data_IF_854105207078
#
_entry.id   IF_854105207078
#
_cell.length_a   1.000
_cell.length_b   1.000
_cell.length_c   1.000
_cell.angle_alpha   90.00
_cell.angle_beta   90.00
_cell.angle_gamma   90.00
#
_symmetry.space_group_name_H-M   'P 1'
#
loop_
_entity.id
_entity.type
_entity.pdbx_description
1 polymer ?
#
# COMPACT_ATOMS: atom_id res chain seq x y z
N UNK A 1 -25.84 -21.95 5.23
CA UNK A 1 -24.52 -22.23 5.26
C UNK A 1 -23.72 -21.90 4.27
N UNK A 2 -24.26 -21.94 2.97
CA UNK A 2 -23.56 -21.57 1.43
C UNK A 2 -23.06 -19.93 1.19
N UNK A 3 -23.65 -19.14 2.14
CA UNK A 3 -23.47 -17.28 2.16
C UNK A 3 -22.52 -17.47 3.00
N UNK A 4 -22.33 -18.42 4.20
CA UNK A 4 -21.35 -18.32 5.25
C UNK A 4 -20.21 -18.57 4.58
N UNK A 5 -19.69 -19.62 3.68
CA UNK A 5 -18.84 -19.83 3.07
C UNK A 5 -18.63 -19.09 1.81
N UNK A 6 -19.09 -18.56 1.01
CA UNK A 6 -18.90 -17.50 0.14
C UNK A 6 -18.01 -15.86 0.72
N UNK A 7 -18.67 -15.47 1.94
CA UNK A 7 -18.17 -14.33 2.91
C UNK A 7 -16.98 -14.93 2.99
N UNK A 8 -16.78 -15.97 3.95
CA UNK A 8 -15.28 -16.36 4.06
C UNK A 8 -14.25 -16.65 2.99
N UNK A 9 -14.75 -17.17 2.17
CA UNK A 9 -13.81 -17.38 0.65
C UNK A 9 -13.38 -15.74 -0.02
N UNK A 10 -14.58 -15.08 0.48
CA UNK A 10 -14.59 -13.43 -0.51
C UNK A 10 -13.25 -12.95 0.59
N UNK A 11 -13.44 -13.03 1.92
CA UNK A 11 -12.43 -12.60 3.05
C UNK A 11 -11.15 -13.33 2.46
N UNK A 12 -11.12 -14.15 2.70
CA UNK A 12 -9.54 -14.67 2.70
C UNK A 12 -8.94 -14.36 1.36
N UNK A 13 -10.06 -14.42 -0.15
CA UNK A 13 -9.32 -13.73 -1.39
C UNK A 13 -8.65 -12.43 -0.96
N UNK A 14 -9.50 -11.65 -0.78
CA UNK A 14 -9.12 -10.22 -0.28
C UNK A 14 -7.92 -9.64 0.53
N UNK A 15 -8.24 -10.70 1.51
CA UNK A 15 -6.16 -10.36 2.09
C UNK A 15 -5.46 -11.19 1.56
N UNK A 16 -5.20 -12.45 0.87
CA UNK A 16 -4.26 -12.91 -0.04
C UNK A 16 -4.19 -11.68 -0.81
N UNK A 17 -5.19 -11.39 -1.43
CA UNK A 17 -4.29 -10.11 -2.74
C UNK A 17 -3.94 -8.98 -2.12
N UNK A 18 -4.66 -8.59 -0.81
CA UNK A 18 -4.18 -7.10 -0.24
C UNK A 18 -2.81 -7.41 0.15
N UNK A 19 -2.35 -8.87 0.97
CA UNK A 19 -1.23 -8.94 1.42
C UNK A 19 0.04 -8.69 0.07
N UNK A 20 -0.27 -9.42 -0.95
CA UNK A 20 0.73 -9.97 -1.74
C UNK A 20 0.70 -8.56 -2.75
N UNK A 21 -0.18 -7.37 -2.68
CA UNK A 21 -0.20 -6.56 -3.44
C UNK A 21 1.04 -4.92 -3.03
N UNK A 22 0.48 -5.35 -1.46
CA UNK A 22 1.22 -4.70 -0.61
C UNK A 22 3.31 -4.66 -0.81
N UNK A 23 3.07 -5.91 -0.81
CA UNK A 23 4.48 -6.60 -0.47
C UNK A 23 5.53 -7.08 -1.86
N UNK A 24 4.53 -7.41 -2.95
CA UNK A 24 5.63 -7.80 -4.19
C UNK A 24 6.38 -6.60 -4.87
N UNK A 25 5.48 -5.20 -5.11
CA UNK A 25 6.44 -4.19 -6.11
C UNK A 25 7.65 -4.16 -4.67
N UNK A 26 7.63 -4.03 -3.51
CA UNK A 26 8.62 -3.72 -2.98
C UNK A 26 10.22 -4.91 -2.87
N UNK A 27 9.67 -6.30 -2.97
CA UNK A 27 9.97 -7.27 -2.77
C UNK A 27 10.87 -7.42 -4.33
N UNK A 28 10.41 -6.76 -5.40
CA UNK A 28 10.98 -6.68 -7.16
C UNK A 28 11.90 -5.64 -6.68
N UNK A 29 11.43 -4.70 -6.36
CA UNK A 29 12.36 -3.06 -5.78
C UNK A 29 13.71 -3.71 -5.43
N UNK A 30 13.86 -4.72 -4.14
CA UNK A 30 14.83 -4.96 -3.39
C UNK A 30 15.76 -5.93 -4.04
N UNK A 31 15.07 -6.32 -5.61
CA UNK A 31 16.49 -7.20 -6.14
C UNK A 31 17.73 -6.69 -6.60
N UNK A 32 16.96 -5.26 -6.69
CA UNK A 32 17.87 -4.12 -7.90
C UNK A 32 18.82 -3.18 -6.64
N UNK A 33 20.10 -3.12 -7.22
CA UNK A 33 21.30 -1.96 -6.36
C UNK A 33 20.31 -0.67 -7.25
N UNK A 34 20.03 0.34 -6.36
CA UNK A 34 19.78 1.72 -6.40
C UNK A 34 20.98 2.45 -7.01
N UNK A 35 22.47 2.03 -6.39
CA UNK A 35 23.91 2.65 -6.87
C UNK A 35 24.37 2.63 -7.66
N UNK A 36 23.94 1.42 -8.48
CA UNK A 36 24.69 0.49 -9.84
C UNK A 36 23.15 1.40 -10.57
N UNK A 37 24.30 2.47 -11.78
CA UNK A 37 23.37 3.19 -12.97
C UNK A 37 22.92 1.70 -13.71
N UNK A 38 23.56 0.74 -14.10
CA UNK A 38 23.00 -0.39 -14.89
C UNK A 38 21.89 -1.08 -13.93
N UNK A 39 21.71 -1.80 -13.16
CA UNK A 39 20.55 -2.39 -12.41
C UNK A 39 19.90 -1.19 -12.15
N UNK A 40 19.40 -0.08 -12.15
CA UNK A 40 18.54 1.29 -12.03
C UNK A 40 17.79 0.67 -13.33
N UNK A 41 18.47 1.00 -14.42
CA UNK A 41 18.06 1.15 -16.11
C UNK A 41 17.39 -0.76 -16.22
N UNK A 42 17.60 -1.93 -15.32
CA UNK A 42 16.85 -2.72 -15.32
C UNK A 42 15.90 -3.42 -14.21
N UNK A 43 16.26 -2.50 -13.45
CA UNK A 43 15.07 -2.33 -12.54
C UNK A 43 13.88 -1.66 -13.03
N UNK A 44 13.94 -0.29 -13.51
CA UNK A 44 12.75 -0.05 -14.57
C UNK A 44 12.26 -0.36 -15.76
N UNK A 45 12.79 -1.24 -16.42
CA UNK A 45 12.74 -2.31 -17.77
C UNK A 45 11.78 -3.14 -17.40
N UNK A 46 11.59 -3.86 -16.04
CA UNK A 46 11.54 -5.24 -15.24
C UNK A 46 9.91 -4.25 -14.82
N UNK A 47 9.93 -3.21 -14.22
CA UNK A 47 8.85 -2.56 -13.82
C UNK A 47 8.08 -2.47 -14.93
N UNK A 48 8.28 -1.82 -15.92
CA UNK A 48 7.51 -1.37 -17.60
C UNK A 48 7.44 -2.82 -17.95
N UNK A 49 7.80 -3.81 -18.40
CA UNK A 49 7.44 -5.20 -18.56
C UNK A 49 6.04 -5.55 -17.26
N UNK A 50 6.49 -5.41 -16.46
CA UNK A 50 5.26 -5.77 -15.52
C UNK A 50 3.73 -5.17 -15.51
N UNK A 51 4.11 -3.98 -15.90
CA UNK A 51 2.68 -2.99 -15.81
C UNK A 51 2.02 -3.44 -16.90
N UNK A 52 2.99 -3.50 -18.02
CA UNK A 52 2.66 -3.83 -19.40
C UNK A 52 1.61 -5.46 -19.59
N UNK A 53 2.56 -6.53 -18.66
CA UNK A 53 1.70 -7.66 -18.28
C UNK A 53 0.42 -7.78 -17.91
N UNK A 54 0.43 -6.74 -16.34
CA UNK A 54 -0.26 -6.29 -15.58
C UNK A 54 -1.82 -5.46 -16.27
N UNK A 55 -1.72 -5.11 -17.90
CA UNK A 55 -2.52 -4.52 -18.03
C UNK A 55 -3.21 -5.37 -19.16
N UNK A 56 -2.44 -5.95 -20.03
CA UNK A 56 -2.98 -7.30 -20.97
C UNK A 56 -3.59 -8.61 -19.94
N UNK A 57 -2.87 -8.61 -18.97
CA UNK A 57 -3.45 -9.39 -17.79
C UNK A 57 -5.19 -9.27 -17.50
N UNK A 58 -5.58 -7.59 -17.12
CA UNK A 58 -6.23 -7.54 -16.75
C UNK A 58 -7.60 -7.21 -17.97
N UNK A 59 -7.22 -6.97 -19.23
CA UNK A 59 -8.03 -6.96 -20.26
C UNK A 59 -8.29 -8.35 -20.73
N UNK A 60 -7.22 -9.33 -20.27
CA UNK A 60 -8.01 -10.97 -20.76
C UNK A 60 -8.96 -10.95 -19.46
N UNK A 61 -8.74 -11.14 -18.39
CA UNK A 61 -9.45 -11.23 -17.22
C UNK A 61 -10.87 -10.52 -17.17
N UNK A 62 -11.48 -9.64 -17.76
CA UNK A 62 -12.38 -8.40 -18.10
C UNK A 62 -12.73 -9.28 -19.48
N UNK A 63 -12.36 -9.69 -20.49
CA UNK A 63 -12.93 -10.60 -21.54
C UNK A 63 -13.07 -11.78 -21.71
N UNK A 64 -12.12 -12.88 -21.57
CA UNK A 64 -12.10 -14.41 -21.79
C UNK A 64 -12.44 -14.97 -20.96
N UNK A 65 -11.95 -14.10 -19.37
CA UNK A 65 -12.15 -15.20 -18.30
C UNK A 65 -13.67 -14.59 -17.86
N UNK A 66 -13.97 -13.66 -17.80
CA UNK A 66 -15.44 -13.11 -18.19
C UNK A 66 -16.37 -14.73 -18.50
N UNK A 67 -16.23 -14.79 -19.89
CA UNK A 67 -16.87 -15.11 -20.82
C UNK A 67 -17.19 -16.59 -20.73
N UNK A 68 -15.65 -17.46 -20.23
CA UNK A 68 -15.61 -18.61 -19.54
C UNK A 68 -16.96 -18.53 -18.00
N UNK A 69 -16.39 -17.65 -16.95
CA UNK A 69 -17.58 -17.78 -16.30
C UNK A 69 -19.20 -17.79 -16.46
N UNK A 70 -19.29 -16.98 -17.73
CA UNK A 70 -20.38 -17.08 -18.12
C UNK A 70 -21.00 -18.07 -19.12
N UNK A 71 -20.27 -18.29 -19.57
CA UNK A 71 -20.61 -19.53 -20.63
C UNK A 71 -20.84 -21.28 -20.07
N UNK A 72 -19.61 -21.19 -20.18
CA UNK A 72 -18.95 -22.79 -19.13
C UNK A 72 -19.58 -22.93 -17.73
N UNK A 73 -19.49 -21.79 -16.85
CA UNK A 73 -20.20 -21.78 -15.55
C UNK A 73 -18.70 -21.11 -14.86
N UNK A 74 -19.48 -20.82 -13.34
CA UNK A 74 -18.43 -20.15 -12.49
C UNK A 74 -17.60 -21.44 -11.96
N UNK A 75 -17.64 -22.48 -12.20
CA UNK A 75 -16.89 -23.41 -11.20
C UNK A 75 -15.23 -23.38 -11.96
N UNK A 76 -15.41 -23.28 -13.38
CA UNK A 76 -14.46 -23.67 -14.44
C UNK A 76 -13.39 -22.28 -14.38
N UNK A 77 -14.21 -20.83 -13.64
CA UNK A 77 -14.08 -19.49 -14.07
C UNK A 77 -12.45 -19.41 -12.88
N UNK A 78 -13.45 -20.10 -11.82
CA UNK A 78 -12.43 -19.54 -10.33
C UNK A 78 -11.42 -20.94 -10.36
N UNK A 79 -11.74 -22.41 -10.99
CA UNK A 79 -11.01 -23.06 -10.82
C UNK A 79 -9.49 -22.75 -11.76
N UNK A 80 -9.67 -22.42 -12.68
CA UNK A 80 -8.52 -21.80 -13.45
C UNK A 80 -7.71 -20.40 -12.56
N UNK A 81 -8.78 -19.45 -12.18
CA UNK A 81 -8.14 -18.38 -10.93
C UNK A 81 -7.18 -19.09 -10.18
N UNK A 82 -7.51 -20.60 -9.17
CA UNK A 82 -7.48 -21.34 -7.94
C UNK A 82 -5.58 -21.78 -8.66
N UNK A 83 -5.92 -22.57 -10.07
CA UNK A 83 -4.74 -22.88 -10.29
C UNK A 83 -3.90 -21.95 -10.41
N UNK A 84 -4.12 -20.83 -11.28
CA UNK A 84 -3.58 -20.01 -11.52
C UNK A 84 -2.47 -19.32 -10.27
N UNK A 85 -2.70 -19.19 -9.15
CA UNK A 85 -2.04 -19.00 -7.96
C UNK A 85 -1.38 -19.70 -7.13
N UNK A 86 -1.55 -21.03 -7.16
CA UNK A 86 -0.84 -22.33 -7.21
C UNK A 86 0.17 -22.29 -7.85
N UNK A 87 0.47 -22.24 -8.99
CA UNK A 87 1.16 -22.11 -10.07
C UNK A 87 2.46 -21.28 -9.87
N UNK A 88 1.60 -19.78 -9.72
CA UNK A 88 2.91 -18.78 -9.30
C UNK A 88 3.17 -18.84 -7.95
N UNK A 89 2.68 -19.44 -6.92
CA UNK A 89 3.04 -20.13 -5.97
C UNK A 89 4.23 -20.77 -5.65
N UNK A 90 4.23 -21.63 -6.76
CA UNK A 90 5.32 -23.02 -6.78
C UNK A 90 6.21 -22.28 -7.60
N UNK A 91 5.94 -21.42 -8.27
CA UNK A 91 7.48 -20.70 -9.09
C UNK A 91 8.26 -19.47 -8.51
N UNK A 92 7.80 -18.80 -7.82
CA UNK A 92 7.25 -17.82 -6.30
C UNK A 92 9.00 -18.63 -5.47
N UNK A 93 8.26 -20.03 -5.31
CA UNK A 93 9.25 -20.40 -4.01
C UNK A 93 10.03 -21.18 -4.61
N UNK A 94 10.21 -21.61 -5.68
CA UNK A 94 11.23 -22.07 -6.83
C UNK A 94 12.67 -21.09 -6.98
N UNK A 95 12.08 -19.31 -6.71
CA UNK A 95 13.14 -18.61 -6.72
C UNK A 95 13.85 -18.20 -5.73
N UNK A 96 13.42 -19.15 -4.26
CA UNK A 96 13.83 -18.12 -3.08
C UNK A 96 15.11 -18.50 -2.94
N UNK A 97 16.39 -19.23 -3.05
CA UNK A 97 17.37 -19.53 -3.15
C UNK A 97 18.29 -18.70 -3.93
N UNK A 98 17.84 -17.92 -4.76
CA UNK A 98 18.65 -16.71 -5.67
C UNK A 98 17.78 -15.28 -4.92
N UNK A 99 16.94 -15.11 -4.47
CA UNK A 99 16.20 -13.54 -3.97
C UNK A 99 17.17 -12.96 -3.19
N UNK A 100 17.60 -11.91 -2.61
CA UNK A 100 18.31 -10.52 -2.23
C UNK A 100 16.84 -10.20 -1.24
N UNK A 101 17.50 -11.23 0.03
CA UNK A 101 16.87 -10.36 1.56
C UNK A 101 17.18 -9.14 1.72
N UNK A 102 16.44 -7.85 1.87
CA UNK A 102 17.56 -7.29 2.70
C UNK A 102 16.91 -6.90 3.92
N UNK A 103 17.22 -6.30 4.93
CA UNK A 103 17.40 -5.78 6.39
C UNK A 103 15.81 -4.79 6.70
N UNK A 104 14.67 -5.44 7.51
CA UNK A 104 13.55 -4.54 8.00
C UNK A 104 13.80 -3.91 8.13
N UNK A 105 13.47 -2.66 7.52
CA UNK A 105 14.05 -1.18 7.76
C UNK A 105 12.49 -1.12 8.62
N UNK A 106 12.38 -0.09 9.77
CA UNK A 106 11.47 -0.14 11.25
C UNK A 106 9.85 0.30 10.05
N UNK A 107 8.51 0.36 10.51
CA UNK A 107 7.18 0.39 9.85
C UNK A 107 7.31 2.10 10.09
N UNK A 108 6.98 2.75 9.30
CA UNK A 108 7.06 3.63 9.54
C UNK A 108 5.29 4.22 10.33
N UNK A 109 4.39 3.28 10.37
CA UNK A 109 3.00 3.24 10.83
C UNK A 109 3.65 3.04 12.50
N UNK A 110 4.52 2.50 12.78
CA UNK A 110 5.41 1.90 14.18
C UNK A 110 5.90 3.41 14.77
N UNK A 111 6.19 4.25 13.61
CA UNK A 111 6.87 5.96 14.49
C UNK A 111 5.70 6.52 14.27
N UNK A 112 4.38 6.41 13.88
CA UNK A 112 3.43 7.50 13.83
C UNK A 112 2.60 6.91 15.10
N UNK A 113 2.63 5.56 15.24
CA UNK A 113 1.86 5.56 16.88
C UNK A 113 2.62 6.07 18.04
N UNK A 114 3.97 5.57 17.85
CA UNK A 114 4.96 6.34 18.87
C UNK A 114 4.93 7.99 19.21
N UNK A 115 4.94 8.40 18.39
CA UNK A 115 4.97 9.39 18.21
C UNK A 115 3.75 10.25 18.77
N UNK A 116 1.98 9.72 18.28
CA UNK A 116 0.92 9.82 18.69
C UNK A 116 1.09 10.10 20.08
N UNK A 117 1.54 8.91 20.69
CA UNK A 117 1.33 8.48 21.87
C UNK A 117 2.06 8.81 23.06
N UNK A 118 3.47 9.16 22.29
CA UNK A 118 4.26 10.29 23.02
C UNK A 118 3.92 11.69 23.44
N UNK A 119 3.29 12.13 22.29
CA UNK A 119 2.81 13.49 22.21
C UNK A 119 1.41 13.52 23.60
N UNK A 120 0.68 12.70 23.40
CA UNK A 120 -0.67 11.98 24.22
C UNK A 120 -0.23 12.17 25.85
N UNK A 121 0.35 11.33 25.78
CA UNK A 121 1.31 11.26 27.34
C UNK A 121 2.06 12.93 27.94
N UNK A 122 2.99 13.32 26.96
CA UNK A 122 3.50 14.61 26.94
C UNK A 122 2.49 15.56 27.25
N UNK A 123 0.85 15.55 27.15
CA UNK A 123 0.42 16.54 26.74
C UNK A 123 0.25 17.76 27.84
N UNK A 124 0.58 17.26 29.19
CA UNK A 124 0.57 18.17 30.47
C UNK A 124 1.92 18.94 30.65
N UNK A 125 3.09 18.61 30.17
CA UNK A 125 3.69 19.63 30.19
C UNK A 125 4.32 20.89 29.24
N UNK A 126 4.91 21.82 29.57
CA UNK A 126 4.87 22.77 29.07
C UNK A 126 6.01 22.93 28.38
N UNK A 127 5.47 23.56 26.61
CA UNK A 127 6.06 23.37 25.83
C UNK A 127 7.23 24.67 25.73
N UNK A 128 8.99 24.39 26.45
CA UNK A 128 10.15 24.98 25.98
C UNK A 128 9.82 26.02 25.08
N UNK A 129 10.21 27.31 24.84
CA UNK A 129 10.16 28.05 23.86
C UNK A 129 11.52 28.17 23.23
N UNK A 130 12.14 27.58 23.19
CA UNK A 130 13.27 27.40 22.23
C UNK A 130 13.85 25.65 22.13
N UNK A 131 14.00 25.47 20.22
CA UNK A 131 14.08 24.78 19.57
C UNK A 131 15.62 23.83 19.99
N UNK A 132 16.42 24.06 20.63
CA UNK A 132 17.60 23.35 21.22
C UNK A 132 17.64 22.85 21.88
N UNK A 133 16.44 23.06 23.13
CA UNK A 133 16.11 21.61 23.92
C UNK A 133 15.17 20.57 23.98
N UNK A 134 14.86 20.51 22.35
CA UNK A 134 14.16 18.85 21.93
C UNK A 134 15.36 17.89 21.49
N UNK A 135 14.85 16.70 21.86
CA UNK A 135 15.78 15.46 21.16
C UNK A 135 16.28 15.46 20.25
N UNK A 136 17.62 15.89 19.65
CA UNK A 136 18.10 15.91 18.33
C UNK A 136 19.26 14.93 18.32
N UNK A 137 18.97 13.95 17.09
CA UNK A 137 19.86 12.85 16.85
C UNK A 137 21.39 13.05 17.00
N UNK A 138 22.04 14.18 17.67
CA UNK A 138 23.09 14.47 17.11
C UNK A 138 24.41 13.81 18.56
N UNK A 139 23.43 13.39 19.51
CA UNK A 139 24.32 12.94 20.68
C UNK A 139 24.49 11.49 20.72
N UNK A 140 23.73 10.60 19.44
CA UNK A 140 23.76 8.86 19.20
C UNK A 140 24.82 8.89 17.60
N UNK A 141 25.28 9.38 17.13
CA UNK A 141 26.12 9.69 15.84
C UNK A 141 27.67 9.13 16.58
N UNK A 142 27.98 8.88 17.35
CA UNK A 142 29.16 8.51 18.02
C UNK A 142 29.62 6.90 18.10
N UNK A 143 28.55 6.08 17.88
CA UNK A 143 28.73 4.53 17.96
C UNK A 143 28.03 3.44 16.61
N UNK A 144 27.04 4.19 15.82
CA UNK A 144 26.18 3.51 14.94
C UNK A 144 26.24 3.87 13.46
N UNK A 145 26.58 3.20 12.33
CA UNK A 145 26.67 3.24 11.41
C UNK A 145 25.02 3.74 11.08
N UNK A 146 24.40 4.41 10.84
CA UNK A 146 23.52 4.85 10.82
C UNK A 146 23.01 5.89 9.69
N UNK A 147 22.58 5.92 8.49
CA UNK A 147 22.14 6.99 7.25
C UNK A 147 21.93 8.13 7.80
N UNK A 148 22.45 9.21 7.64
CA UNK A 148 21.97 10.57 8.17
C UNK A 148 20.60 10.67 7.70
N UNK A 149 20.03 10.57 7.99
CA UNK A 149 18.29 11.58 7.91
C UNK A 149 18.19 13.16 7.57
N UNK A 150 17.87 13.24 6.51
CA UNK A 150 17.37 14.60 5.98
C UNK A 150 16.84 15.59 7.12
N UNK A 151 17.57 16.71 7.32
CA UNK A 151 17.02 17.96 8.26
C UNK A 151 15.93 18.31 7.23
N UNK A 152 14.50 18.04 8.09
CA UNK A 152 13.51 18.59 7.72
C UNK A 152 13.28 20.52 8.36
N UNK A 153 13.26 21.50 8.18
CA UNK A 153 12.70 22.35 8.57
C UNK A 153 11.90 22.51 9.71
N UNK A 154 12.27 22.97 10.96
CA UNK A 154 10.71 22.97 11.73
C UNK A 154 9.86 23.90 11.40
N UNK A 155 8.42 23.62 11.60
CA UNK A 155 7.19 24.13 11.12
C UNK A 155 6.36 24.44 12.80
N UNK A 156 5.92 25.64 13.16
CA UNK A 156 5.28 25.86 14.05
C UNK A 156 3.73 25.63 14.25
N UNK A 157 3.64 24.56 13.13
CA UNK A 157 1.74 23.96 13.01
C UNK A 157 1.83 22.61 13.76
N UNK A 158 0.54 22.61 14.25
CA UNK A 158 0.72 21.31 15.06
C UNK A 158 1.86 21.10 16.65
N UNK A 159 1.70 22.21 17.33
CA UNK A 159 2.80 22.35 18.12
C UNK A 159 2.48 21.20 19.46
N UNK A 160 1.35 20.55 19.33
CA UNK A 160 1.07 20.02 20.07
C UNK A 160 1.96 18.30 20.06
N UNK A 161 1.96 18.06 18.85
CA UNK A 161 3.03 16.89 18.29
C UNK A 161 4.86 17.18 18.79
N UNK A 162 5.00 18.65 18.77
CA UNK A 162 6.23 18.86 19.20
C UNK A 162 6.44 18.20 21.37
N UNK A 163 5.40 18.34 21.46
CA UNK A 163 5.62 17.75 23.14
C UNK A 163 5.96 16.34 23.05
N UNK A 164 6.12 15.48 21.93
CA UNK A 164 6.69 14.07 21.75
C UNK A 164 8.42 14.46 22.03
N UNK A 165 9.07 14.93 21.61
CA UNK A 165 10.08 15.53 21.36
C UNK A 165 11.07 16.08 22.94
N UNK A 166 9.98 16.60 23.57
CA UNK A 166 10.78 16.88 25.38
C UNK A 166 11.23 16.11 25.95
N UNK A 167 12.56 16.38 26.36
CA UNK A 167 13.94 15.71 26.92
C UNK A 167 13.30 16.32 28.44
N UNK A 168 13.05 14.98 29.01
CA UNK A 168 13.05 15.17 30.67
C UNK A 168 13.98 14.49 31.03
N UNK A 169 14.73 15.91 32.20
CA UNK A 169 15.82 15.88 32.16
C UNK A 169 16.74 14.97 33.80
N UNK A 170 15.53 14.18 33.87
CA UNK A 170 15.60 13.51 35.38
C UNK A 170 15.45 12.14 36.05
N UNK A 171 15.90 11.58 34.72
CA UNK A 171 15.49 10.03 34.65
C UNK A 171 16.84 8.93 34.40
N UNK A 172 17.78 8.60 34.83
CA UNK A 172 18.59 7.53 34.50
C UNK A 172 17.51 6.35 34.12
N UNK A 173 17.48 5.48 32.78
CA UNK A 173 16.78 4.28 32.64
C UNK A 173 15.26 4.33 31.97
N UNK A 174 14.89 4.87 30.93
CA UNK A 174 13.91 3.71 30.15
C UNK A 174 14.74 3.98 28.72
N UNK A 175 15.10 3.49 28.16
CA UNK A 175 14.96 2.97 26.54
C UNK A 175 14.20 2.31 25.87
N UNK A 176 12.88 2.54 26.12
CA UNK A 176 11.55 2.35 25.76
C UNK A 176 11.79 2.99 24.35
N UNK A 177 11.75 2.53 22.86
CA UNK A 177 11.14 3.34 21.86
C UNK A 177 10.47 4.01 21.59
N UNK A 178 9.52 3.59 22.90
CA UNK A 178 7.88 4.86 22.67
C UNK A 178 7.79 5.74 23.43
N UNK A 179 9.01 6.18 24.57
CA UNK A 179 9.62 6.75 25.23
C UNK A 179 10.41 8.48 24.79
N UNK A 180 11.23 8.53 23.53
CA UNK A 180 12.45 9.26 22.41
C UNK A 180 11.40 9.15 21.73
N UNK A 181 11.19 9.89 21.11
CA UNK A 181 11.21 10.47 19.87
C UNK A 181 11.72 11.64 19.29
N UNK A 182 12.54 11.46 18.32
CA UNK A 182 13.25 12.46 17.65
C UNK A 182 12.50 13.68 17.20
N UNK A 183 13.06 14.35 16.82
CA UNK A 183 12.56 15.97 16.68
C UNK A 183 11.94 15.69 14.59
N UNK A 184 13.23 15.32 14.48
CA UNK A 184 13.23 14.88 12.59
C UNK A 184 11.59 13.68 12.58
N UNK A 185 11.33 12.79 13.36
CA UNK A 185 10.27 11.73 13.33
C UNK A 185 8.91 12.87 13.41
N UNK A 186 8.87 13.57 14.26
CA UNK A 186 7.94 14.56 14.46
C UNK A 186 7.22 15.31 13.53
N UNK A 187 8.27 16.01 13.04
CA UNK A 187 8.15 16.96 11.60
C UNK A 187 7.75 16.25 10.40
N UNK A 188 8.15 14.81 10.26
CA UNK A 188 7.78 13.66 9.19
C UNK A 188 6.24 13.32 9.45
N UNK A 189 5.71 13.10 10.60
CA UNK A 189 4.25 12.83 11.22
C UNK A 189 3.54 14.23 10.57
N UNK A 190 3.81 15.33 11.10
CA UNK A 190 3.53 16.59 10.74
C UNK A 190 3.39 16.64 9.32
N UNK A 191 4.39 16.69 8.35
CA UNK A 191 3.85 16.42 7.08
C UNK A 191 3.10 15.49 6.26
N UNK A 192 3.03 14.63 6.81
CA UNK A 192 2.00 13.53 6.41
C UNK A 192 0.45 14.01 7.16
N UNK A 193 0.01 14.39 7.82
CA UNK A 193 -0.85 15.29 8.65
C UNK A 193 -1.61 16.16 7.41
N UNK A 194 -0.57 17.25 6.83
CA UNK A 194 -0.77 18.14 6.07
C UNK A 194 -1.42 17.44 4.83
N UNK A 195 -1.19 16.04 4.45
CA UNK A 195 -1.54 15.29 3.39
C UNK A 195 -2.77 15.04 3.38
N UNK A 196 -3.28 15.15 4.68
CA UNK A 196 -4.44 14.08 4.84
C UNK A 196 -5.85 15.10 4.01
N UNK A 197 -6.01 15.98 4.23
CA UNK A 197 -6.78 16.31 3.44
C UNK A 197 -7.03 16.54 2.35
N UNK A 198 -5.84 16.53 1.52
CA UNK A 198 -5.47 16.31 -0.25
C UNK A 198 -6.07 14.68 -0.30
N UNK A 199 -5.81 13.52 1.12
CA UNK A 199 -6.09 12.27 0.56
C UNK A 199 -7.58 12.21 0.89
N UNK A 200 -8.05 12.88 1.65
CA UNK A 200 -9.50 12.65 1.48
C UNK A 200 -10.14 13.06 0.84
N UNK A 201 -9.97 14.16 0.04
CA UNK A 201 -10.89 14.24 -1.37
C UNK A 201 -10.49 13.06 -2.52
N UNK A 202 -10.00 12.16 -2.18
CA UNK A 202 -9.13 11.05 -3.53
C UNK A 202 -10.52 10.14 -2.97
N UNK A 203 -10.80 10.22 -1.34
CA UNK A 203 -12.18 9.21 -1.48
C UNK A 203 -13.20 8.90 -2.47
N UNK A 204 -14.06 10.42 -2.96
CA UNK A 204 -14.80 10.37 -3.70
C UNK A 204 -14.63 10.16 -5.17
N UNK A 205 -13.47 10.06 -5.44
CA UNK A 205 -13.04 9.11 -6.89
C UNK A 205 -12.89 7.85 -6.73
N UNK A 206 -12.86 7.37 -5.40
CA UNK A 206 -12.76 5.91 -5.93
C UNK A 206 -14.34 5.34 -5.33
N UNK A 207 -14.95 5.86 -4.52
CA UNK A 207 -16.56 6.40 -4.65
C UNK A 207 -17.29 5.98 -6.05
N UNK A 208 -16.75 6.61 -6.89
CA UNK A 208 -17.14 6.76 -7.80
C UNK A 208 -17.02 5.64 -8.52
N UNK A 209 -15.96 5.30 -8.60
CA UNK A 209 -15.26 4.00 -9.37
C UNK A 209 -15.61 2.92 -9.13
N UNK A 210 -16.05 3.20 -7.83
CA UNK A 210 -16.93 1.65 -7.03
C UNK A 210 -18.46 0.92 -7.85
N UNK A 211 -18.43 2.54 -8.16
CA UNK A 211 -20.27 2.58 -8.19
C UNK A 211 -20.43 2.27 -10.06
N UNK A 212 -19.24 2.37 -10.71
CA UNK A 212 -18.88 1.55 -12.06
C UNK A 212 -18.74 0.42 -12.08
N UNK A 213 -18.30 -0.42 -10.97
CA UNK A 213 -18.39 -1.99 -10.72
C UNK A 213 -19.20 -2.84 -11.25
N UNK A 214 -20.49 -1.76 -9.87
CA UNK A 214 -21.75 -2.56 -9.50
C UNK A 214 -22.74 -1.84 -10.51
N UNK A 215 -23.24 -0.75 -10.69
CA UNK A 215 -24.51 -0.18 -11.18
C UNK A 215 -24.22 -0.39 -12.91
N UNK A 216 -23.44 -0.02 -13.34
CA UNK A 216 -22.99 -0.25 -14.62
C UNK A 216 -23.05 -1.31 -15.22
N UNK A 217 -22.69 -2.67 -14.45
CA UNK A 217 -23.00 -3.75 -14.71
C UNK A 217 -24.50 -4.35 -14.52
N UNK A 218 -25.10 -3.72 -13.64
CA UNK A 218 -26.81 -3.73 -13.46
C UNK A 218 -27.45 -3.35 -14.72
N UNK A 219 -27.15 -2.20 -15.23
CA UNK A 219 -27.97 -1.52 -16.25
C UNK A 219 -27.53 -2.41 -17.62
N UNK A 220 -26.30 -2.74 -17.48
CA UNK A 220 -25.80 -3.26 -18.33
C UNK A 220 -26.84 -4.89 -18.99
N UNK A 221 -27.18 -5.48 -17.83
CA UNK A 221 -27.97 -6.87 -17.80
C UNK A 221 -29.51 -6.42 -18.03
N UNK A 222 -29.53 -5.30 -18.38
CA UNK A 222 -31.46 -4.96 -18.69
C UNK A 222 -30.94 -3.98 -20.02
N UNK A 223 -29.91 -4.02 -20.90
CA UNK A 223 -29.58 -3.40 -22.02
C UNK A 223 -29.26 -4.46 -22.89
N UNK A 224 -30.03 -4.04 -24.18
CA UNK A 224 -30.02 -5.60 -25.39
C UNK A 224 -28.50 -5.68 -25.98
N UNK A 225 -27.90 -7.09 -25.76
CA UNK A 225 -26.35 -7.15 -25.73
C UNK A 225 -26.42 -7.61 -27.15
N UNK A 226 -27.38 -7.89 -27.92
CA UNK A 226 -27.13 -8.35 -29.23
C UNK A 226 -25.96 -7.74 -30.45
N UNK A 227 -25.13 -8.25 -30.99
CA UNK A 227 -24.25 -7.88 -32.30
C UNK A 227 -24.84 -8.46 -32.89
N UNK A 228 -25.83 -8.52 -33.82
CA UNK A 228 -26.55 -8.80 -34.62
C UNK A 228 -26.72 -10.34 -34.17
N UNK A 229 -27.51 -11.01 -34.91
CA UNK A 229 -28.14 -12.05 -34.90
C UNK A 229 -27.64 -13.31 -33.97
N UNK A 230 -26.28 -12.93 -33.71
CA UNK A 230 -25.68 -14.77 -33.21
C UNK A 230 -25.03 -14.14 -32.14
N UNK A 231 -24.70 -12.78 -31.65
CA UNK A 231 -23.96 -13.11 -30.73
C UNK A 231 -23.92 -11.67 -29.50
N UNK A 232 -24.34 -12.44 -28.26
CA UNK A 232 -24.43 -11.80 -27.21
C UNK A 232 -23.18 -11.31 -26.44
N UNK A 233 -23.38 -10.25 -26.17
CA UNK A 233 -21.74 -9.32 -25.56
C UNK A 233 -22.44 -10.10 -24.01
N UNK A 234 -20.99 -10.30 -23.21
CA UNK A 234 -21.65 -10.43 -21.18
C UNK A 234 -21.64 -9.65 -20.97
N UNK A 235 -22.56 -9.61 -20.01
CA UNK A 235 -23.18 -8.27 -19.08
C UNK A 235 -21.89 -7.50 -18.43
N UNK A 236 -20.97 -8.09 -18.22
CA UNK A 236 -19.22 -7.59 -17.41
C UNK A 236 -18.30 -6.47 -19.02
N UNK A 237 -19.05 -6.83 -19.74
CA UNK A 237 -17.88 -6.45 -20.84
C UNK A 237 -18.82 -5.01 -21.95
N UNK A 238 -19.48 -5.23 -21.73
CA UNK A 238 -20.50 -3.92 -22.37
C UNK A 238 -20.66 -2.35 -21.92
N UNK A 239 -20.23 -2.27 -20.90
CA UNK A 239 -20.12 -0.79 -20.38
C UNK A 239 -18.91 -0.24 -21.23
N UNK A 240 -18.46 -0.29 -21.86
CA UNK A 240 -17.28 0.94 -22.72
C UNK A 240 -18.09 1.08 -23.58
N UNK A 241 -19.00 1.45 -23.91
CA UNK A 241 -20.03 1.83 -25.67
C UNK A 241 -20.75 2.99 -25.39
N UNK A 242 -20.80 3.32 -23.84
CA UNK A 242 -21.75 4.72 -24.36
C UNK A 242 -20.71 5.83 -23.57
N UNK A 243 -19.45 6.23 -24.80
CA UNK A 243 -18.78 7.73 -24.65
C UNK A 243 -18.42 8.22 -25.84
N UNK A 244 -19.27 8.03 -26.88
CA UNK A 244 -18.55 8.48 -28.38
C UNK A 244 -20.50 8.90 -29.25
#
# INVERSE_FOLDING_TARGET
MQLMVLYLALYITALGTGGVKSSVSGFGSDQSDYTNKGEKKQMIKFFNWFYFFVSIGSLAATTILVYIQDNQGREWGYGICAYAIVFALVVFLSGTSKYRFKTLLGSPLTQFAVVFVAAWRKRHLELPSDSSLLFNEEYISNETHMTKKQRVPHSKQFRFLDKAAIKESGGILDKRKWYLTTLTDVEEVKLVIRMLPIWATTIMFWTIHAQMTTFSVSQATTMDRHIGKSFQIPVHCSSGKESA
#
